data_IF_013630100034
#
_entry.id   IF_013630100034
#
_cell.length_a   1.000
_cell.length_b   1.000
_cell.length_c   1.000
_cell.angle_alpha   90.00
_cell.angle_beta   90.00
_cell.angle_gamma   90.00
#
_symmetry.space_group_name_H-M   'P 1'
#
loop_
_entity.id
_entity.type
_entity.pdbx_description
1 polymer ?
#
# COMPACT_ATOMS: atom_id res chain seq x y z
N UNK A 1 -17.23 4.98 25.12
CA UNK A 1 -16.99 3.82 25.01
C UNK A 1 -15.74 3.76 24.51
N UNK A 2 -14.87 3.37 24.79
CA UNK A 2 -13.11 3.05 24.14
C UNK A 2 -13.37 2.30 23.90
N UNK A 3 -13.33 2.18 21.79
CA UNK A 3 -13.06 1.04 21.23
C UNK A 3 -11.94 0.38 21.54
N UNK A 4 -11.55 -1.53 21.34
CA UNK A 4 -10.47 -1.50 21.54
C UNK A 4 -9.67 -1.44 20.04
N UNK A 5 -8.58 -0.86 20.31
CA UNK A 5 -7.60 -0.73 19.40
C UNK A 5 -7.32 -2.21 18.25
N UNK A 6 -8.12 -2.44 17.77
CA UNK A 6 -7.93 -3.75 16.91
C UNK A 6 -6.54 -3.39 15.26
N UNK A 7 -5.39 -4.27 16.16
CA UNK A 7 -3.90 -4.71 15.77
C UNK A 7 -4.38 -5.73 14.62
N UNK A 8 -4.04 -5.58 13.47
CA UNK A 8 -4.00 -6.75 12.35
C UNK A 8 -2.64 -7.39 12.21
N UNK A 9 -2.69 -8.67 11.50
CA UNK A 9 -1.50 -9.28 11.46
C UNK A 9 -0.64 -9.15 10.33
N UNK A 10 0.32 -9.87 9.79
CA UNK A 10 0.59 -9.93 8.52
C UNK A 10 -0.36 -10.42 7.57
N UNK A 11 -0.88 -11.38 8.06
CA UNK A 11 -2.08 -12.28 7.00
C UNK A 11 -3.09 -11.47 6.98
N UNK A 12 -3.77 -10.72 8.26
CA UNK A 12 -4.89 -9.76 7.83
C UNK A 12 -5.06 -8.58 6.68
N UNK A 13 -3.65 -8.04 7.29
CA UNK A 13 -3.11 -6.89 6.49
C UNK A 13 -3.13 -7.51 5.04
N UNK A 14 -2.99 -8.59 4.49
CA UNK A 14 -2.69 -9.21 3.42
C UNK A 14 -3.75 -9.45 2.55
N UNK A 15 -4.85 -9.60 3.13
CA UNK A 15 -6.37 -10.12 3.40
C UNK A 15 -6.87 -9.04 3.01
N UNK A 16 -7.03 -7.97 3.73
CA UNK A 16 -7.75 -6.56 3.62
C UNK A 16 -7.03 -5.87 2.11
N UNK A 17 -5.92 -5.78 2.00
CA UNK A 17 -5.58 -5.64 0.54
C UNK A 17 -5.58 -6.60 -0.52
N UNK A 18 -6.46 -8.07 -0.34
CA UNK A 18 -6.71 -8.44 -1.32
C UNK A 18 -5.80 -9.09 -2.51
N UNK A 19 -4.47 -9.38 -1.43
CA UNK A 19 -3.12 -9.78 -1.60
C UNK A 19 -2.77 -10.95 -0.76
N UNK A 20 -1.83 -11.76 -1.68
CA UNK A 20 -1.34 -13.03 -1.01
C UNK A 20 -0.28 -12.28 -0.28
N UNK A 21 -0.39 -13.37 1.71
CA UNK A 21 0.53 -12.85 2.45
C UNK A 21 2.05 -12.90 2.12
N UNK A 22 2.37 -13.55 0.65
CA UNK A 22 3.63 -13.80 0.25
C UNK A 22 4.19 -12.56 -0.09
N UNK A 23 3.22 -12.15 -1.44
CA UNK A 23 2.84 -11.03 -1.72
C UNK A 23 3.37 -9.49 -1.15
N UNK A 24 2.67 -9.50 0.18
CA UNK A 24 2.99 -8.50 1.34
C UNK A 24 4.07 -8.69 2.04
N UNK A 25 4.94 -9.51 1.96
CA UNK A 25 6.28 -9.63 2.27
C UNK A 25 7.32 -9.51 1.32
N UNK A 26 6.83 -9.54 0.03
CA UNK A 26 7.39 -9.18 -0.98
C UNK A 26 7.69 -7.69 -1.19
N UNK A 27 6.48 -7.32 -1.23
CA UNK A 27 6.49 -5.75 -1.41
C UNK A 27 7.20 -5.03 -0.32
N UNK A 28 8.44 -4.35 -0.44
CA UNK A 28 9.27 -3.24 0.05
C UNK A 28 9.38 -2.41 -0.65
N UNK A 29 9.10 -0.82 0.60
CA UNK A 29 9.48 -1.06 1.75
C UNK A 29 7.99 -1.94 2.59
N UNK A 30 8.39 -2.44 3.87
CA UNK A 30 7.26 -2.70 4.48
C UNK A 30 6.95 -1.52 5.27
N UNK A 31 5.86 -1.56 6.13
CA UNK A 31 5.20 -0.38 7.08
C UNK A 31 6.13 -0.74 8.19
N UNK A 32 6.22 0.56 8.84
CA UNK A 32 7.00 0.02 10.15
C UNK A 32 5.54 -0.50 11.17
N UNK A 33 5.99 -1.68 11.85
CA UNK A 33 4.91 -1.97 13.10
C UNK A 33 4.63 -1.38 14.08
N UNK A 34 3.43 -0.49 14.03
CA UNK A 34 2.50 -0.42 14.99
C UNK A 34 2.62 -1.01 16.86
N UNK A 35 2.37 -1.86 16.30
CA UNK A 35 2.53 -3.46 17.60
C UNK A 35 3.41 -4.45 17.36
N UNK A 36 4.26 -4.63 18.31
CA UNK A 36 4.53 -6.28 17.84
C UNK A 36 4.02 -6.70 19.07
N UNK A 37 3.64 -8.07 18.36
CA UNK A 37 2.37 -9.06 19.38
C UNK A 37 3.18 -10.37 19.16
N UNK A 38 4.04 -10.36 20.37
CA UNK A 38 5.06 -11.67 20.55
C UNK A 38 6.45 -11.33 19.67
N UNK A 39 6.23 -12.37 18.48
CA UNK A 39 7.00 -13.10 17.43
C UNK A 39 6.04 -12.21 15.85
N UNK A 40 4.75 -11.72 15.89
CA UNK A 40 3.98 -11.10 14.92
C UNK A 40 4.52 -9.50 14.88
N UNK A 41 4.50 -9.12 13.71
CA UNK A 41 4.30 -7.99 13.80
C UNK A 41 2.68 -7.33 13.54
N UNK A 42 2.16 -6.48 13.92
CA UNK A 42 0.93 -5.50 13.89
C UNK A 42 0.83 -4.26 13.44
N UNK A 43 -0.09 -4.03 12.84
CA UNK A 43 0.05 -2.66 12.18
C UNK A 43 -1.73 -2.46 12.70
N UNK A 44 -2.24 -1.26 12.51
CA UNK A 44 -2.76 -0.45 12.76
C UNK A 44 -3.83 -0.43 10.83
N UNK A 45 -5.39 -0.44 10.98
CA UNK A 45 -6.03 -0.16 9.66
C UNK A 45 -5.83 0.87 9.09
N UNK A 46 -5.63 1.60 9.84
CA UNK A 46 -5.04 3.17 9.44
C UNK A 46 -3.76 3.21 8.45
N UNK A 47 -2.67 2.37 9.24
CA UNK A 47 -1.31 2.34 8.80
C UNK A 47 -1.19 1.57 7.51
N UNK A 48 -2.46 0.58 7.32
CA UNK A 48 -2.23 -0.81 5.80
C UNK A 48 -2.99 0.11 5.03
N UNK A 49 -4.05 1.08 5.38
CA UNK A 49 -4.50 1.99 4.53
C UNK A 49 -3.69 3.35 4.12
N UNK A 50 -2.89 3.99 4.94
CA UNK A 50 -2.32 4.63 4.60
C UNK A 50 -0.64 4.06 3.83
N UNK A 51 -0.21 2.88 3.72
CA UNK A 51 1.03 2.52 3.42
C UNK A 51 0.18 1.70 1.97
N UNK A 52 -0.93 1.07 1.40
CA UNK A 52 -1.28 1.26 0.73
C UNK A 52 -1.77 2.56 -0.38
N UNK A 53 -2.46 3.62 0.10
CA UNK A 53 -2.56 4.38 -0.58
C UNK A 53 -1.17 5.32 -1.32
N UNK A 54 0.19 4.94 -0.20
CA UNK A 54 1.76 5.22 -0.56
C UNK A 54 1.90 4.88 -1.22
N UNK A 55 2.16 3.15 -1.49
CA UNK A 55 2.22 2.34 -2.32
C UNK A 55 1.28 2.05 -3.78
N UNK A 56 -0.16 2.51 -3.61
CA UNK A 56 -0.66 2.42 -5.01
C UNK A 56 -0.24 4.08 -5.91
N UNK A 57 0.35 4.73 -5.27
CA UNK A 57 1.02 6.20 -6.42
C UNK A 57 2.00 5.21 -6.96
N UNK A 58 2.16 5.26 -8.05
CA UNK A 58 2.95 5.20 -9.11
C UNK A 58 3.02 6.59 -9.21
N UNK A 59 3.46 7.41 -9.13
CA UNK A 59 3.69 8.70 -9.31
C UNK A 59 2.86 8.98 -10.89
N UNK A 60 2.43 10.13 -11.34
CA UNK A 60 2.04 9.95 -12.93
C UNK A 60 3.52 10.07 -13.09
N UNK A 61 3.60 9.26 -14.09
CA UNK A 61 4.61 9.03 -15.31
C UNK A 61 4.10 10.24 -16.06
N UNK A 62 5.39 11.55 -15.78
CA UNK A 62 5.21 12.19 -16.73
C UNK A 62 5.25 11.69 -18.38
N UNK A 63 3.87 11.44 -18.97
CA UNK A 63 3.82 10.86 -19.83
C UNK A 63 4.45 11.61 -21.18
N UNK A 64 5.93 11.36 -21.81
CA UNK A 64 6.26 11.81 -22.54
C UNK A 64 5.10 12.56 -23.34
N UNK A 65 5.30 13.97 -24.06
CA UNK A 65 3.97 14.30 -24.70
C UNK A 65 4.18 13.79 -25.93
N UNK A 66 3.11 12.85 -26.42
CA UNK A 66 3.26 12.08 -27.61
C UNK A 66 3.38 13.58 -28.78
N UNK A 67 4.89 12.93 -29.58
CA UNK A 67 5.24 14.05 -30.45
C UNK A 67 4.46 14.06 -32.12
N UNK A 68 3.51 12.93 -31.82
CA UNK A 68 2.27 12.48 -33.36
C UNK A 68 1.20 13.63 -33.18
N UNK A 69 1.03 14.70 -32.60
CA UNK A 69 -0.28 15.42 -32.38
C UNK A 69 0.64 16.77 -33.59
N UNK A 70 1.30 16.96 -34.61
CA UNK A 70 1.80 17.91 -34.90
C UNK A 70 2.54 17.96 -36.16
N UNK A 71 0.84 16.97 -37.10
CA UNK A 71 0.74 17.39 -38.31
C UNK A 71 -0.66 17.02 -38.61
N UNK A 72 -1.94 17.80 -38.67
CA UNK A 72 -3.28 17.83 -39.14
C UNK A 72 -3.55 19.36 -39.31
N UNK A 73 -2.87 20.25 -39.47
CA UNK A 73 -3.44 21.86 -39.72
C UNK A 73 -2.17 22.22 -40.60
N UNK A 74 -2.18 22.58 -42.07
CA UNK A 74 -1.97 22.94 -42.67
C UNK A 74 -1.38 22.45 -44.07
#
# INVERSE_FOLDING_TARGET
>A
MRDPLRFLSAAEAAERLGIHKVTFYRRRPQPPPDAIIGSTRGWLPETIDAWDATMSKPGPRPTAPNIHDREANQ
#
